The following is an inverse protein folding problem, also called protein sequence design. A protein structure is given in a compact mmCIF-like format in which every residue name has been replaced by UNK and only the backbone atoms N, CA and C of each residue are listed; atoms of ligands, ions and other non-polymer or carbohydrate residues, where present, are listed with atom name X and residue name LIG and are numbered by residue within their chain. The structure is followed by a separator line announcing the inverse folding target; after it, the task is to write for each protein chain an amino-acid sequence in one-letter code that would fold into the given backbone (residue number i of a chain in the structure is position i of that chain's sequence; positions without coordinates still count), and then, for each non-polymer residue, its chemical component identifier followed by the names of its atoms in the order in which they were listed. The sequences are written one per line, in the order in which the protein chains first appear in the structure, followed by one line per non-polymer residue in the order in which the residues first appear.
data_IF_440737934477
#
_entry.id   IF_440737934477
#
_cell.length_a   1.000
_cell.length_b   1.000
_cell.length_c   1.000
_cell.angle_alpha   90.00
_cell.angle_beta   90.00
_cell.angle_gamma   90.00
#
_symmetry.space_group_name_H-M   'P 1'
#
loop_
_entity.id
_entity.type
_entity.pdbx_description
1 polymer ?
#
# COMPACT_ATOMS: atom_id res chain seq x y z
N UNK A 1 -27.18 34.18 -1.81
CA UNK A 1 -26.49 33.21 -2.23
C UNK A 1 -26.39 31.78 -1.28
N UNK A 2 -27.29 30.96 -1.07
CA UNK A 2 -27.15 30.55 0.41
C UNK A 2 -26.56 28.69 -0.47
N UNK A 3 -25.14 28.79 0.17
CA UNK A 3 -24.09 27.75 -0.64
C UNK A 3 -24.56 26.35 0.85
N UNK A 4 -25.66 25.69 0.38
CA UNK A 4 -25.96 24.61 0.70
C UNK A 4 -24.68 23.18 0.84
N UNK A 5 -24.06 23.85 2.17
CA UNK A 5 -22.98 22.78 2.42
C UNK A 5 -23.91 21.30 2.70
N UNK A 6 -23.98 20.35 1.76
CA UNK A 6 -24.51 19.19 2.72
C UNK A 6 -23.55 18.74 4.02
N UNK A 7 -24.07 18.30 4.94
CA UNK A 7 -23.62 17.55 5.91
C UNK A 7 -22.59 16.60 5.28
N UNK A 8 -21.19 16.87 5.15
CA UNK A 8 -20.69 15.54 4.91
C UNK A 8 -20.51 14.87 6.73
N UNK A 9 -20.88 13.71 6.49
CA UNK A 9 -20.51 12.70 7.69
C UNK A 9 -19.33 12.59 8.18
N UNK A 10 -19.13 13.20 9.73
CA UNK A 10 -17.24 12.99 9.74
C UNK A 10 -16.80 11.47 9.58
N UNK A 11 -15.78 11.51 8.99
CA UNK A 11 -15.17 9.76 8.59
C UNK A 11 -15.86 9.45 7.76
N UNK A 12 -16.47 9.84 6.59
CA UNK A 12 -17.06 9.26 5.37
C UNK A 12 -15.25 8.86 4.26
N UNK A 13 -15.45 7.90 3.37
CA UNK A 13 -14.09 7.34 2.08
C UNK A 13 -14.00 8.93 1.57
N UNK A 14 -14.93 9.64 1.25
CA UNK A 14 -14.18 11.07 0.47
C UNK A 14 -13.41 12.04 1.70
N UNK A 15 -13.75 12.08 2.19
CA UNK A 15 -13.07 13.10 3.77
C UNK A 15 -11.31 12.15 3.95
N UNK A 16 -11.33 11.18 4.16
CA UNK A 16 -10.12 10.14 4.03
C UNK A 16 -9.81 10.40 2.86
N UNK A 17 -9.98 10.51 1.45
CA UNK A 17 -9.15 10.73 0.16
C UNK A 17 -9.38 12.51 -0.16
N UNK A 18 -9.95 12.46 0.44
CA UNK A 18 -9.20 14.29 0.39
C UNK A 18 -8.07 14.75 1.45
N UNK A 19 -8.09 14.01 2.45
CA UNK A 19 -6.90 13.90 3.54
C UNK A 19 -5.54 13.27 2.77
N UNK A 20 -5.82 12.24 2.17
CA UNK A 20 -4.61 11.58 1.73
C UNK A 20 -4.26 12.28 0.63
N UNK A 21 -5.01 12.84 -0.48
CA UNK A 21 -4.83 14.36 -1.54
C UNK A 21 -4.14 15.15 -0.92
N UNK A 22 -4.41 15.79 -0.06
CA UNK A 22 -4.13 17.21 0.68
C UNK A 22 -2.54 17.44 1.45
N UNK A 23 -2.39 16.03 1.51
CA UNK A 23 -1.09 16.35 2.41
C UNK A 23 0.20 15.42 1.31
N UNK A 24 1.01 16.49 1.63
CA UNK A 24 2.81 15.99 0.82
C UNK A 24 3.24 14.74 1.28
N UNK A 25 4.13 14.20 0.10
CA UNK A 25 4.52 13.01 0.41
C UNK A 25 5.43 13.05 1.10
N UNK A 26 5.89 11.52 1.50
CA UNK A 26 7.07 11.04 2.65
C UNK A 26 7.04 11.81 3.59
N UNK A 27 6.16 12.72 4.51
CA UNK A 27 6.40 13.57 5.11
C UNK A 27 6.37 13.03 6.88
N UNK A 28 5.76 11.89 7.13
CA UNK A 28 5.51 10.61 8.57
C UNK A 28 5.18 9.67 7.70
N UNK A 29 5.88 8.43 8.83
CA UNK A 29 5.23 7.09 8.65
C UNK A 29 4.41 7.21 10.07
N UNK A 30 3.46 5.85 10.16
CA UNK A 30 2.61 6.10 11.53
C UNK A 30 2.00 4.21 11.22
N UNK A 31 2.46 3.83 12.39
CA UNK A 31 1.92 2.59 12.29
C UNK A 31 1.21 2.32 13.21
N UNK A 32 0.05 1.83 13.76
CA UNK A 32 -1.07 1.86 14.60
C UNK A 32 -0.62 0.21 14.78
N UNK A 33 0.03 0.34 16.04
CA UNK A 33 -0.03 -1.20 16.85
C UNK A 33 -1.65 -1.52 17.87
N UNK A 34 -2.54 -1.23 17.35
CA UNK A 34 -3.91 -1.41 17.88
C UNK A 34 -4.18 -2.87 17.95
N UNK A 35 -3.51 -3.18 17.40
CA UNK A 35 -3.51 -4.65 17.54
C UNK A 35 -1.90 -5.25 17.71
N UNK A 36 -1.70 -6.74 17.94
CA UNK A 36 -0.05 -7.48 17.90
C UNK A 36 -0.11 -6.95 16.07
N UNK A 37 1.14 -6.38 16.12
CA UNK A 37 1.63 -6.36 14.32
C UNK A 37 2.97 -7.05 13.90
N UNK A 38 2.27 -8.13 12.74
CA UNK A 38 3.34 -9.26 12.46
C UNK A 38 4.61 -8.98 11.80
N UNK A 39 4.54 -7.87 10.73
CA UNK A 39 5.79 -7.05 10.07
C UNK A 39 5.86 -5.43 10.33
N UNK A 40 6.78 -5.38 11.46
CA UNK A 40 7.69 -6.03 12.32
C UNK A 40 6.36 -6.63 13.26
N UNK A 41 6.82 -7.57 13.81
CA UNK A 41 6.41 -8.48 14.97
C UNK A 41 6.17 -7.48 16.43
N UNK A 42 5.10 -6.38 16.63
CA UNK A 42 5.29 -5.85 17.53
C UNK A 42 4.19 -5.93 18.61
N UNK A 43 4.23 -5.55 19.99
CA UNK A 43 3.10 -5.93 20.83
C UNK A 43 2.30 -4.59 20.57
N UNK A 44 0.94 -4.98 20.84
CA UNK A 44 0.03 -4.04 21.28
C UNK A 44 0.05 -2.80 21.78
N UNK A 45 -0.16 -1.58 21.28
CA UNK A 45 -0.13 0.18 21.91
C UNK A 45 -0.28 1.11 21.23
N UNK A 46 -0.11 2.29 21.89
CA UNK A 46 -0.57 3.59 21.00
C UNK A 46 0.48 3.32 19.29
N UNK A 47 0.09 4.16 18.69
CA UNK A 47 0.67 4.74 17.47
C UNK A 47 2.00 5.00 17.49
N UNK A 48 3.09 4.30 16.74
CA UNK A 48 4.19 5.06 16.39
C UNK A 48 4.49 5.47 15.07
N UNK A 49 4.65 7.01 15.70
CA UNK A 49 5.20 8.17 14.11
C UNK A 49 6.30 8.57 14.56
N UNK A 50 6.90 8.44 13.17
CA UNK A 50 7.98 9.30 12.94
C UNK A 50 7.88 10.14 12.24
N UNK A 51 8.97 11.39 12.25
CA UNK A 51 9.19 12.16 10.87
C UNK A 51 10.01 12.08 10.06
N UNK A 52 9.68 12.03 9.03
CA UNK A 52 10.75 12.06 7.83
C UNK A 52 11.39 13.41 7.64
N UNK A 53 12.55 13.24 7.77
CA UNK A 53 14.08 14.75 7.22
C UNK A 53 14.62 13.90 6.34
N UNK A 54 15.30 15.25 5.79
CA UNK A 54 15.93 15.41 4.41
C UNK A 54 16.01 13.81 3.13
N UNK A 55 14.45 14.15 2.63
CA UNK A 55 14.11 13.26 2.03
C UNK A 55 14.70 13.38 0.25
N UNK A 56 15.24 14.07 0.27
CA UNK A 56 16.14 14.79 -0.88
C UNK A 56 17.66 14.12 -1.04
N UNK A 57 17.65 13.46 0.33
CA UNK A 57 19.38 13.05 0.62
C UNK A 57 18.92 11.74 0.35
N UNK A 58 20.66 11.01 -0.11
CA UNK A 58 20.53 9.59 -0.24
C UNK A 58 20.54 9.30 1.30
N UNK A 59 20.85 9.50 2.32
CA UNK A 59 20.45 9.04 3.79
C UNK A 59 19.18 10.15 4.41
N UNK A 60 18.24 9.27 4.05
CA UNK A 60 16.62 9.89 4.82
C UNK A 60 16.76 9.41 6.54
N UNK A 61 16.26 10.53 7.08
CA UNK A 61 16.32 10.23 8.48
C UNK A 61 14.59 9.84 9.36
N UNK A 62 14.67 9.14 10.04
CA UNK A 62 13.52 8.71 11.13
C UNK A 62 13.61 9.15 12.39
N UNK A 63 12.97 10.42 12.64
CA UNK A 63 12.68 10.85 14.09
C UNK A 63 11.38 10.63 14.69
N UNK A 64 11.46 9.94 15.73
CA UNK A 64 10.03 9.68 16.32
C UNK A 64 9.68 10.95 16.94
N UNK A 65 8.22 11.21 16.92
CA UNK A 65 7.31 12.41 17.76
C UNK A 65 6.48 11.83 18.46
N UNK A 66 5.76 12.58 19.10
CA UNK A 66 4.74 12.08 20.46
C UNK A 66 3.31 12.22 19.69
N UNK A 67 2.45 10.80 19.58
CA UNK A 67 1.26 10.94 19.07
C UNK A 67 1.33 10.85 17.32
N UNK A 68 -0.13 11.46 17.03
CA UNK A 68 -0.02 11.27 15.66
C UNK A 68 0.70 13.00 14.91
N UNK A 69 0.68 12.61 13.92
CA UNK A 69 1.27 14.08 13.24
C UNK A 69 0.03 15.44 13.29
N UNK A 70 1.05 16.72 13.39
CA UNK A 70 0.29 17.74 13.79
C UNK A 70 0.29 18.62 13.10
N UNK A 71 1.94 18.78 12.21
CA UNK A 71 2.53 19.62 11.39
C UNK A 71 1.52 19.03 9.93
N UNK A 72 0.67 19.60 9.79
CA UNK A 72 -0.52 19.54 8.25
C UNK A 72 -1.63 19.53 8.37
N UNK A 73 -2.38 19.90 7.36
CA UNK A 73 -3.86 19.42 7.72
C UNK A 73 -4.22 18.22 8.72
N UNK A 74 -5.64 18.53 9.61
CA UNK A 74 -5.59 17.58 10.84
C UNK A 74 -5.78 16.09 10.03
N UNK A 75 -5.92 15.87 9.15
CA UNK A 75 -5.44 14.01 8.87
C UNK A 75 -4.59 13.39 8.26
N UNK A 76 -2.93 14.52 8.41
CA UNK A 76 -1.96 13.98 7.64
C UNK A 76 -1.52 12.46 8.01
N UNK A 77 -2.34 12.42 9.40
CA UNK A 77 -2.06 10.90 9.73
C UNK A 77 -2.32 10.03 8.74
N UNK A 78 -3.67 10.07 7.98
CA UNK A 78 -4.61 9.31 7.11
C UNK A 78 -3.47 8.46 6.10
N UNK A 79 -2.84 9.91 5.17
CA UNK A 79 -1.42 9.52 4.28
C UNK A 79 -0.11 8.83 5.14
N UNK A 80 0.12 9.01 6.03
CA UNK A 80 1.70 8.55 7.20
C UNK A 80 0.78 6.97 7.06
N UNK A 81 -0.24 6.62 7.67
CA UNK A 81 -0.54 4.75 7.56
C UNK A 81 -0.76 4.54 6.46
N UNK A 82 -0.95 4.89 4.94
CA UNK A 82 -0.91 4.11 4.35
C UNK A 82 0.65 4.32 3.31
N UNK A 83 0.97 5.20 3.35
CA UNK A 83 2.64 5.33 3.08
C UNK A 83 3.30 4.39 3.77
N UNK A 84 3.06 4.33 5.15
CA UNK A 84 3.67 3.33 6.23
C UNK A 84 3.68 1.63 5.43
N UNK A 85 2.21 1.40 5.20
CA UNK A 85 2.07 0.12 4.94
C UNK A 85 2.46 -0.59 3.11
N UNK A 86 2.10 0.93 2.70
CA UNK A 86 2.98 0.27 1.00
C UNK A 86 4.27 0.48 1.66
N UNK A 87 4.93 1.10 1.75
CA UNK A 87 6.61 1.17 2.02
C UNK A 87 7.20 0.03 2.81
N UNK A 88 5.89 -0.74 3.83
CA UNK A 88 6.80 -2.08 4.81
C UNK A 88 6.27 -2.87 3.36
N UNK A 89 5.22 -3.32 2.36
CA UNK A 89 5.29 -4.35 1.71
C UNK A 89 6.09 -4.30 0.49
N UNK A 90 6.78 -2.62 0.09
CA UNK A 90 7.66 -2.69 -0.55
C UNK A 90 9.14 -3.16 -0.19
N UNK A 91 9.67 -3.20 0.90
CA UNK A 91 10.63 -3.07 1.93
C UNK A 91 10.47 -5.13 1.82
N UNK A 92 9.54 -5.83 2.68
CA UNK A 92 9.70 -7.11 2.99
C UNK A 92 9.69 -7.87 1.46
N UNK A 93 9.12 -7.76 0.03
CA UNK A 93 9.02 -8.08 -0.62
C UNK A 93 10.17 -7.87 -1.62
N UNK A 94 10.35 -7.13 -1.39
CA UNK A 94 12.08 -6.87 -2.14
C UNK A 94 13.04 -7.30 -1.72
N UNK A 95 12.92 -7.48 -0.33
CA UNK A 95 14.30 -8.17 0.77
C UNK A 95 14.38 -9.48 1.48
N UNK A 96 12.82 -9.80 1.59
CA UNK A 96 12.86 -10.91 2.21
C UNK A 96 12.07 -11.97 1.51
N UNK A 97 10.74 -11.72 0.98
CA UNK A 97 9.86 -12.60 0.40
C UNK A 97 10.34 -13.10 -1.30
N UNK A 98 10.59 -12.15 -2.15
CA UNK A 98 11.33 -12.27 -3.39
C UNK A 98 12.25 -11.60 -3.80
N UNK A 99 13.38 -11.62 -3.19
CA UNK A 99 14.60 -10.84 -3.53
C UNK A 99 14.70 -10.16 -4.99
N UNK A 100 14.70 -8.96 -5.16
CA UNK A 100 14.85 -8.68 -6.86
C UNK A 100 13.76 -8.70 -7.10
N UNK A 101 12.59 -8.98 -6.83
CA UNK A 101 11.39 -9.20 -7.95
C UNK A 101 10.93 -7.77 -8.59
N UNK A 102 11.63 -6.66 -7.70
CA UNK A 102 10.89 -5.77 -8.65
C UNK A 102 11.56 -4.80 -9.75
N UNK A 103 13.43 -5.55 -9.54
CA UNK A 103 14.55 -5.52 -10.84
C UNK A 103 14.28 -6.56 -12.02
N UNK A 104 13.59 -7.75 -11.22
CA UNK A 104 13.56 -8.83 -12.43
C UNK A 104 11.85 -8.40 -13.11
N UNK A 105 11.36 -7.54 -12.61
CA UNK A 105 10.09 -7.37 -13.28
C UNK A 105 9.61 -5.31 -13.62
N UNK A 106 10.87 -5.36 -13.88
CA UNK A 106 10.97 -3.20 -14.18
C UNK A 106 9.19 -2.81 -15.05
N UNK A 107 9.14 -4.02 -15.43
CA UNK A 107 7.40 -3.77 -16.11
C UNK A 107 6.12 -4.31 -15.55
N UNK A 108 6.79 -4.83 -14.61
CA UNK A 108 4.97 -4.92 -13.94
C UNK A 108 4.60 -4.49 -13.35
N UNK A 109 3.11 -4.67 -12.44
CA UNK A 109 1.92 -4.07 -12.22
C UNK A 109 1.65 -4.64 -10.97
N UNK A 110 0.74 -4.15 -10.03
CA UNK A 110 0.25 -4.22 -8.56
C UNK A 110 -0.83 -4.73 -9.05
N UNK A 111 -1.38 -5.98 -9.06
CA UNK A 111 -2.82 -6.24 -8.75
C UNK A 111 -3.24 -5.88 -7.48
N UNK A 112 -4.09 -5.54 -7.71
CA UNK A 112 -4.78 -5.10 -6.01
C UNK A 112 -6.37 -5.74 -5.79
N UNK A 113 -7.02 -6.08 -4.35
CA UNK A 113 -7.86 -6.26 -4.35
C UNK A 113 -9.17 -6.25 -2.91
N UNK A 114 -9.89 -5.91 -2.57
CA UNK A 114 -10.40 -6.14 -1.16
C UNK A 114 -11.28 -4.44 -1.45
N UNK A 115 -11.45 -4.53 0.01
CA UNK A 115 -11.78 -3.08 0.41
C UNK A 115 -11.28 -1.53 -0.26
N UNK A 116 -10.06 -1.81 0.36
CA UNK A 116 -9.28 -0.54 0.62
C UNK A 116 -8.38 -0.14 -0.55
N UNK A 117 -8.70 -1.50 -2.03
CA UNK A 117 -8.55 -0.96 -3.40
C UNK A 117 -9.61 -0.45 -3.89
N UNK A 118 -10.54 -0.05 -3.23
CA UNK A 118 -11.43 0.98 -4.31
C UNK A 118 -11.81 1.95 -3.92
N UNK A 119 -10.54 2.11 -2.68
CA UNK A 119 -10.18 4.11 -2.72
C UNK A 119 -8.72 4.29 -3.91
N UNK A 120 -9.12 5.53 -4.48
CA UNK A 120 -8.08 5.45 -5.88
C UNK A 120 -7.02 6.50 -4.94
N UNK A 121 -6.88 6.87 -4.08
CA UNK A 121 -5.86 7.69 -3.63
C UNK A 121 -5.14 6.85 -2.65
N UNK A 122 -5.41 5.43 -2.01
CA UNK A 122 -4.49 4.55 -2.01
C UNK A 122 -3.82 4.01 -2.94
N UNK A 123 -4.77 3.37 -4.04
CA UNK A 123 -4.07 3.05 -4.99
C UNK A 123 -2.85 4.08 -5.48
N UNK A 124 -2.88 4.84 -5.80
CA UNK A 124 -1.83 6.12 -6.24
C UNK A 124 -0.66 6.01 -4.96
N UNK A 125 -0.66 6.20 -3.94
CA UNK A 125 0.25 6.18 -3.14
C UNK A 125 0.77 4.36 -3.13
N UNK A 126 0.16 3.68 -3.53
CA UNK A 126 0.65 2.23 -3.45
C UNK A 126 1.21 2.19 -4.95
N UNK A 127 1.36 2.93 -5.65
CA UNK A 127 1.88 3.10 -7.27
C UNK A 127 3.14 4.20 -7.11
N UNK A 128 2.94 4.95 -6.77
CA UNK A 128 4.06 6.09 -6.39
C UNK A 128 4.92 5.20 -5.53
N UNK A 129 4.70 4.39 -3.97
CA UNK A 129 5.71 3.86 -3.78
C UNK A 129 6.56 2.65 -4.42
N UNK A 130 5.99 2.06 -5.03
CA UNK A 130 6.19 1.01 -6.04
C UNK A 130 6.81 1.35 -7.17
N UNK A 131 6.55 2.35 -7.52
CA UNK A 131 6.86 2.66 -8.75
C UNK A 131 6.16 2.14 -10.09
N UNK A 132 5.07 1.64 -9.99
CA UNK A 132 4.69 0.65 -10.81
C UNK A 132 3.28 0.79 -10.90
N UNK A 133 2.43 0.31 -12.18
CA UNK A 133 1.30 0.46 -12.03
C UNK A 133 0.08 -0.31 -11.62
N UNK A 134 -0.99 0.53 -10.49
CA UNK A 134 -1.77 -0.46 -9.58
C UNK A 134 -3.03 -0.47 -10.57
N UNK A 135 -3.15 -1.82 -10.38
CA UNK A 135 -4.42 -2.06 -11.12
C UNK A 135 -5.69 -2.69 -10.21
N UNK A 136 -7.11 -2.68 -9.90
CA UNK A 136 -7.62 -3.30 -8.97
C UNK A 136 -8.77 -3.67 -9.84
N UNK A 137 -8.85 -5.26 -9.46
CA UNK A 137 -9.88 -5.81 -10.16
C UNK A 137 -11.36 -5.71 -9.46
N UNK A 138 -12.42 -5.49 -9.85
CA UNK A 138 -13.20 -5.28 -9.89
C UNK A 138 -14.32 -6.55 -9.37
N UNK A 139 -14.33 -7.17 -8.47
CA UNK A 139 -14.66 -8.64 -7.77
C UNK A 139 -14.77 -8.40 -6.66
N UNK A 140 -15.96 -8.20 -6.02
CA UNK A 140 -16.28 -8.25 -5.01
C UNK A 140 -15.81 -9.37 -4.10
N UNK A 141 -15.91 -10.09 -4.48
CA UNK A 141 -15.48 -11.69 -4.07
C UNK A 141 -14.30 -12.62 -4.16
N UNK A 142 -13.04 -11.68 -4.51
CA UNK A 142 -11.50 -12.15 -4.86
C UNK A 142 -11.10 -13.49 -4.17
N UNK A 143 -11.85 -13.64 -3.05
CA UNK A 143 -11.35 -14.95 -2.13
C UNK A 143 -12.10 -16.26 -2.70
N UNK A 144 -13.36 -15.79 -2.86
CA UNK A 144 -14.60 -16.68 -3.45
C UNK A 144 -13.76 -17.07 -4.94
N UNK A 145 -13.72 -16.47 -5.89
CA UNK A 145 -13.06 -16.72 -7.22
C UNK A 145 -12.06 -16.78 -7.46
N UNK A 146 -10.80 -16.78 -6.31
CA UNK A 146 -9.59 -17.67 -6.29
C UNK A 146 -10.05 -19.16 -5.85
N UNK A 147 -10.36 -19.47 -5.23
CA UNK A 147 -11.09 -20.57 -4.84
C UNK A 147 -11.83 -21.39 -6.00
N UNK A 148 -12.97 -20.79 -6.85
CA UNK A 148 -12.89 -20.99 -8.03
C UNK A 148 -12.22 -21.50 -8.81
N UNK A 149 -11.39 -20.65 -9.00
CA UNK A 149 -9.88 -20.99 -9.91
C UNK A 149 -8.77 -22.12 -9.62
N UNK A 150 -8.96 -22.09 -8.25
CA UNK A 150 -8.06 -23.56 -7.80
C UNK A 150 -9.15 -24.77 -8.38
N UNK A 151 -10.17 -24.81 -8.34
CA UNK A 151 -11.10 -25.78 -8.00
C UNK A 151 -11.10 -26.35 -9.53
N UNK A 152 -10.94 -25.31 -10.36
CA UNK A 152 -11.09 -25.41 -12.33
C UNK A 152 -9.96 -26.03 -12.23
N UNK A 153 -8.15 -25.58 -12.02
CA UNK A 153 -7.35 -26.05 -12.41
C UNK A 153 -7.05 -27.52 -11.87
N UNK A 154 -7.14 -27.85 -10.65
CA UNK A 154 -7.40 -28.89 -9.67
C UNK A 154 -8.16 -30.09 -11.00
N UNK A 155 -8.86 -29.82 -11.51
CA UNK A 155 -10.30 -30.27 -12.37
C UNK A 155 -9.44 -30.60 -13.63
N UNK A 156 -8.70 -29.73 -14.28
CA UNK A 156 -7.81 -29.34 -15.67
C UNK A 156 -6.87 -30.71 -15.44
N UNK A 157 -6.24 -30.26 -14.44
CA UNK A 157 -5.07 -31.11 -14.42
C UNK A 157 -5.40 -32.85 -13.99
N UNK A 158 -6.39 -33.07 -13.25
CA UNK A 158 -7.30 -34.25 -13.21
C UNK A 158 -7.45 -34.95 -14.89
N UNK A 159 -8.06 -34.35 -15.79
CA UNK A 159 -8.33 -34.51 -16.79
C UNK A 159 -7.19 -34.49 -17.57
N UNK A 160 -6.29 -33.87 -17.50
CA UNK A 160 -4.93 -33.93 -18.17
C UNK A 160 -4.52 -32.84 -19.34
N UNK A 161 -5.95 -32.06 -19.08
CA UNK A 161 -5.72 -30.70 -19.24
C UNK A 161 -5.58 -29.08 -19.27
N UNK A 162 -4.71 -29.25 -18.58
CA UNK A 162 -4.07 -28.27 -17.22
C UNK A 162 -3.70 -26.91 -18.04
N UNK A 163 -2.59 -27.10 -19.33
CA UNK A 163 -2.64 -26.19 -19.64
C UNK A 163 -3.97 -24.81 -20.65
N UNK A 164 -4.77 -25.76 -21.07
CA UNK A 164 -6.19 -25.20 -21.09
C UNK A 164 -6.53 -24.55 -20.26
N UNK A 165 -6.69 -24.89 -18.99
CA UNK A 165 -6.91 -24.48 -17.38
C UNK A 165 -6.24 -23.12 -17.48
N UNK A 166 -4.85 -23.51 -17.41
CA UNK A 166 -3.98 -21.64 -16.85
C UNK A 166 -4.24 -21.09 -18.30
N UNK A 167 -4.68 -21.25 -19.67
CA UNK A 167 -4.44 -20.16 -20.79
C UNK A 167 -5.86 -19.79 -20.19
N UNK A 168 -7.26 -20.28 -20.08
CA UNK A 168 -8.40 -19.81 -19.40
C UNK A 168 -8.71 -18.76 -18.51
N UNK A 169 -8.08 -19.24 -17.64
CA UNK A 169 -7.34 -18.33 -16.30
C UNK A 169 -6.92 -17.31 -16.36
N UNK A 170 -5.71 -16.91 -17.21
CA UNK A 170 -5.42 -15.85 -17.94
C UNK A 170 -6.24 -15.20 -18.50
N UNK A 171 -7.02 -15.18 -19.48
CA UNK A 171 -7.76 -14.92 -20.57
C UNK A 171 -8.69 -14.25 -19.69
N UNK A 172 -9.37 -14.74 -18.31
CA UNK A 172 -10.19 -14.54 -17.47
C UNK A 172 -9.47 -13.17 -16.34
N UNK A 173 -8.05 -13.56 -16.42
CA UNK A 173 -7.54 -12.32 -15.37
C UNK A 173 -7.21 -11.02 -16.10
N UNK A 174 -6.93 -11.43 -17.14
CA UNK A 174 -6.72 -10.22 -18.42
C UNK A 174 -7.97 -9.73 -18.75
N UNK A 175 -9.11 -10.11 -18.76
CA UNK A 175 -10.43 -9.45 -19.03
C UNK A 175 -11.19 -8.64 -17.40
N UNK A 176 -10.43 -9.45 -16.96
CA UNK A 176 -10.75 -8.64 -15.37
C UNK A 176 -10.04 -6.79 -15.52
N UNK A 177 -8.83 -7.07 -16.17
CA UNK A 177 -7.77 -5.99 -15.91
C UNK A 177 -8.47 -4.58 -16.76
N UNK A 178 -9.60 -4.31 -17.57
CA UNK A 178 -10.32 -3.38 -17.49
C UNK A 178 -10.76 -2.34 -16.95
N UNK A 179 -10.69 -2.25 -15.49
CA UNK A 179 -11.37 -1.54 -13.89
C UNK A 179 -10.07 -0.68 -13.32
N UNK A 180 -10.29 0.59 -13.26
CA UNK A 180 -9.31 1.32 -12.50
C UNK A 180 -7.94 1.35 -12.29
N UNK A 181 -7.22 1.88 -13.18
CA UNK A 181 -5.75 2.07 -12.91
C UNK A 181 -5.23 3.35 -12.43
N UNK A 182 -4.17 3.56 -11.70
CA UNK A 182 -3.04 4.32 -11.45
C UNK A 182 -1.87 4.14 -11.77
N UNK A 183 -1.54 5.22 -12.56
CA UNK A 183 -0.10 5.26 -13.03
C UNK A 183 1.08 5.62 -11.43
N UNK A 184 2.40 5.35 -11.55
CA UNK A 184 2.80 6.24 -10.97
C UNK A 184 3.31 7.82 -11.18
N UNK A 185 3.31 8.55 -10.13
CA UNK A 185 3.80 9.55 -9.70
C UNK A 185 5.12 9.65 -10.40
N UNK A 186 6.40 10.58 -11.17
CA UNK A 186 7.11 10.38 -11.06
C UNK A 186 8.10 10.73 -10.19
N UNK A 187 7.47 12.34 -9.22
CA UNK A 187 8.56 12.72 -8.28
C UNK A 187 8.48 12.63 -7.34
N UNK A 188 7.01 11.88 -6.90
CA UNK A 188 6.69 11.09 -5.58
C UNK A 188 7.15 10.00 -5.42
N UNK A 189 7.36 8.85 -6.34
CA UNK A 189 8.40 7.59 -6.97
C UNK A 189 9.69 8.10 -6.41
N UNK A 190 10.88 9.37 -6.71
CA UNK A 190 11.75 9.27 -6.26
C UNK A 190 11.96 9.53 -5.18
N UNK A 191 11.08 10.32 -4.17
CA UNK A 191 11.06 10.55 -2.57
C UNK A 191 10.82 8.99 -1.95
N UNK A 192 9.89 8.22 -2.52
CA UNK A 192 9.73 7.10 -1.92
C UNK A 192 11.07 6.01 -2.23
N UNK A 193 11.73 6.13 -3.68
CA UNK A 193 12.70 5.74 -3.42
C UNK A 193 13.68 5.67 -2.54
N UNK A 194 14.27 7.29 -2.24
CA UNK A 194 14.82 7.64 -1.28
C UNK A 194 14.39 6.54 -0.12
N UNK A 195 13.27 7.25 0.47
CA UNK A 195 12.71 6.65 1.97
C UNK A 195 12.76 5.02 1.82
N UNK A 196 12.19 4.17 1.09
CA UNK A 196 12.58 2.99 0.86
C UNK A 196 13.90 2.42 1.23
N UNK A 197 15.40 2.98 1.12
CA UNK A 197 16.77 2.50 0.79
C UNK A 197 17.08 2.51 2.38
N UNK A 198 16.03 3.67 3.09
CA UNK A 198 16.56 3.63 4.61
C UNK A 198 15.29 2.60 5.11
N UNK A 199 14.71 2.27 4.82
CA UNK A 199 13.23 1.43 5.37
C UNK A 199 13.69 0.81 7.18
N UNK A 200 14.75 -0.35 6.39
CA UNK A 200 15.33 -0.88 7.42
C UNK A 200 15.85 -0.06 8.50
N UNK A 201 16.26 1.12 8.70
CA UNK A 201 16.65 2.09 9.80
C UNK A 201 15.12 2.52 10.34
N UNK A 202 14.09 2.85 9.65
CA UNK A 202 12.88 3.31 10.18
C UNK A 202 12.45 1.97 11.17
N UNK A 203 12.30 0.53 10.39
CA UNK A 203 11.95 -0.86 11.45
C UNK A 203 12.75 -0.26 12.65
N UNK A 204 13.93 -0.58 13.06
CA UNK A 204 15.00 -0.56 13.76
C UNK A 204 14.04 0.51 15.10
N UNK A 205 14.41 1.55 14.25
CA UNK A 205 13.43 2.49 15.30
C UNK A 205 12.24 2.53 16.35
N UNK A 206 11.30 1.79 15.21
CA UNK A 206 10.11 0.87 15.89
C UNK A 206 10.40 -0.20 16.38
N UNK A 207 11.48 -1.03 16.55
CA UNK A 207 11.51 -2.15 17.46
C UNK A 207 12.06 -1.70 18.59
N UNK A 208 12.71 -1.10 18.60
CA UNK A 208 14.16 -0.61 19.63
C UNK A 208 12.81 0.76 20.52
N UNK A 209 12.04 1.00 20.21
CA UNK A 209 10.87 1.90 21.10
C UNK A 209 9.73 0.64 21.96
N UNK A 210 9.58 -0.56 21.23
CA UNK A 210 9.06 -1.52 21.94
C UNK A 210 9.97 -2.72 22.64
N UNK A 211 11.25 -2.48 22.96
CA UNK A 211 12.43 -3.28 23.01
C UNK A 211 12.51 -4.59 22.66
N UNK A 212 12.39 -4.49 20.98
CA UNK A 212 12.63 -6.07 20.56
C UNK A 212 13.91 -5.21 19.77
#
# INVERSE_FOLDING_TARGET
MEFNFHSRDPGSWDDFSDSIRSSSPGNYLTLFTSTQEILPALEQGDPITVKIDNKDDSKVTFNRIEGLPRDGPDYSSCRAVVEERALSMRYYINSEVAPGILEQFPEGKLLVTGGGSRNEQIRQVFSDVFGRSVVSLDSPDAAALGAAYKAMLATAKHRGTLKEGEELLQDHISATENTSRNFPDTSNSAIYGQISQSYAAFERVICDERGR
#
